data_IF_876339078609
#
_entry.id   IF_876339078609
#
_cell.length_a   1.000
_cell.length_b   1.000
_cell.length_c   1.000
_cell.angle_alpha   90.00
_cell.angle_beta   90.00
_cell.angle_gamma   90.00
#
_symmetry.space_group_name_H-M   'P 1'
#
loop_
_entity.id
_entity.type
_entity.pdbx_description
1 polymer ?
#
# COMPACT_ATOMS: atom_id res chain seq x y z
N UNK A 1 9.90 6.18 22.98
CA UNK A 1 8.50 6.34 23.47
C UNK A 1 7.72 6.66 22.65
N UNK A 2 6.65 4.91 22.18
CA UNK A 2 7.49 3.59 22.04
C UNK A 2 8.07 3.05 20.88
N UNK A 3 9.12 2.32 21.04
CA UNK A 3 9.81 1.46 20.95
C UNK A 3 8.38 0.15 20.97
N UNK A 4 7.71 0.22 19.81
CA UNK A 4 7.21 -1.27 20.24
C UNK A 4 7.80 -2.37 19.86
N UNK A 5 8.31 -3.01 21.06
CA UNK A 5 8.71 -4.50 21.15
C UNK A 5 8.94 -5.19 19.79
N UNK A 6 10.13 -4.96 18.42
CA UNK A 6 10.15 -5.50 17.14
C UNK A 6 10.48 -7.15 17.81
N UNK A 7 10.95 -7.59 18.99
CA UNK A 7 11.58 -9.07 19.44
C UNK A 7 10.81 -9.76 20.34
N UNK A 8 9.83 -9.46 20.56
CA UNK A 8 9.05 -10.23 20.96
C UNK A 8 6.81 -10.13 20.56
N UNK A 9 6.53 -11.60 20.35
CA UNK A 9 5.03 -11.65 20.18
C UNK A 9 4.70 -11.84 18.89
N UNK A 10 6.04 -12.43 18.18
CA UNK A 10 5.40 -13.45 16.87
C UNK A 10 4.51 -14.41 17.14
N UNK A 11 4.71 -15.14 18.21
CA UNK A 11 3.96 -16.42 18.36
C UNK A 11 2.14 -16.32 18.91
N UNK A 12 2.63 -15.51 20.15
CA UNK A 12 1.30 -14.74 20.63
C UNK A 12 0.40 -14.25 19.46
N UNK A 13 0.75 -13.61 18.87
CA UNK A 13 -0.64 -13.37 18.10
C UNK A 13 -0.34 -14.15 16.79
N UNK A 14 0.27 -15.34 16.46
CA UNK A 14 0.05 -16.49 15.62
C UNK A 14 -0.88 -17.66 16.42
N UNK A 15 -0.55 -17.66 17.78
CA UNK A 15 -1.62 -18.43 18.40
C UNK A 15 -3.17 -17.73 18.18
N UNK A 16 -3.61 -16.57 18.31
CA UNK A 16 -4.28 -16.09 18.31
C UNK A 16 -5.10 -16.54 16.96
N UNK A 17 -4.27 -15.95 16.14
CA UNK A 17 -5.07 -16.25 14.90
C UNK A 17 -5.39 -17.62 14.64
N UNK A 18 -3.95 -18.30 14.76
CA UNK A 18 -4.70 -20.50 14.94
C UNK A 18 -6.13 -20.49 15.34
N UNK A 19 -5.78 -19.87 16.64
CA UNK A 19 -7.15 -20.14 17.82
C UNK A 19 -8.75 -19.78 17.01
N UNK A 20 -8.59 -18.76 15.77
CA UNK A 20 -9.58 -18.09 15.67
C UNK A 20 -9.78 -18.48 13.83
N UNK A 21 -8.98 -19.53 13.33
CA UNK A 21 -8.65 -20.20 12.13
C UNK A 21 -9.97 -19.95 11.24
N UNK A 22 -11.22 -20.75 11.84
CA UNK A 22 -12.51 -20.84 10.65
C UNK A 22 -13.06 -19.57 10.66
N UNK A 23 -12.91 -18.63 11.69
CA UNK A 23 -13.24 -17.18 11.54
C UNK A 23 -12.36 -16.49 10.45
N UNK A 24 -11.29 -16.30 10.14
CA UNK A 24 -10.40 -16.72 9.56
C UNK A 24 -10.47 -16.73 8.22
N UNK A 25 -10.53 -18.10 7.75
CA UNK A 25 -11.02 -18.38 6.64
C UNK A 25 -11.95 -18.07 5.95
N UNK A 26 -13.24 -17.98 6.94
CA UNK A 26 -14.73 -17.44 6.13
C UNK A 26 -14.38 -15.76 5.74
N UNK A 27 -13.77 -15.10 7.24
CA UNK A 27 -13.33 -14.12 6.27
C UNK A 27 -12.92 -13.51 4.78
N UNK A 28 -11.77 -14.77 4.61
CA UNK A 28 -10.60 -14.94 3.53
C UNK A 28 -11.72 -15.09 2.00
N UNK A 29 -12.74 -16.50 2.61
CA UNK A 29 -13.30 -16.68 1.74
C UNK A 29 -14.10 -15.79 0.94
N UNK A 30 -14.96 -14.60 2.08
CA UNK A 30 -15.45 -13.83 1.40
C UNK A 30 -15.13 -12.87 0.83
N UNK A 31 -13.67 -12.11 1.24
CA UNK A 31 -12.90 -11.41 0.63
C UNK A 31 -12.58 -11.53 -1.16
N UNK A 32 -12.20 -13.33 -1.00
CA UNK A 32 -11.47 -13.65 -2.01
C UNK A 32 -12.64 -14.15 -3.41
N UNK A 33 -14.01 -13.98 -2.65
CA UNK A 33 -15.14 -13.90 -3.57
C UNK A 33 -15.79 -12.58 -3.95
N UNK A 34 -15.30 -11.22 -2.95
CA UNK A 34 -15.60 -9.83 -3.57
C UNK A 34 -14.56 -10.07 -4.45
N UNK A 35 -13.24 -10.16 -4.29
CA UNK A 35 -12.22 -9.73 -5.21
C UNK A 35 -12.31 -10.62 -6.62
N UNK A 36 -12.63 -11.51 -6.60
CA UNK A 36 -13.32 -11.71 -8.14
C UNK A 36 -14.62 -11.61 -8.93
N UNK A 37 -15.32 -11.13 -7.99
CA UNK A 37 -16.61 -9.88 -8.31
C UNK A 37 -15.70 -8.84 -8.67
N UNK A 38 -14.69 -8.33 -9.10
CA UNK A 38 -14.22 -6.93 -9.10
C UNK A 38 -14.72 -5.94 -8.36
N UNK A 39 -15.22 -6.12 -7.00
CA UNK A 39 -15.28 -4.97 -5.79
C UNK A 39 -14.63 -4.83 -4.62
N UNK A 40 -13.25 -4.60 -5.50
CA UNK A 40 -11.88 -4.10 -4.52
C UNK A 40 -12.15 -3.03 -3.61
N UNK A 41 -13.39 -2.38 -3.62
CA UNK A 41 -13.43 -1.10 -2.48
C UNK A 41 -14.00 -1.74 -1.57
N UNK A 42 -14.61 -2.58 -1.63
CA UNK A 42 -15.23 -3.22 -0.32
C UNK A 42 -14.38 -4.55 -0.01
N UNK A 43 -13.77 -4.99 -0.75
CA UNK A 43 -12.46 -5.59 -0.19
C UNK A 43 -11.90 -4.72 0.70
N UNK A 44 -11.25 -3.74 0.10
CA UNK A 44 -9.72 -2.86 0.65
C UNK A 44 -10.83 -2.62 2.22
N UNK A 45 -12.00 -1.70 1.99
CA UNK A 45 -12.90 -1.42 3.51
C UNK A 45 -13.02 -3.07 4.48
N UNK A 46 -13.35 -3.61 3.80
CA UNK A 46 -13.61 -4.96 5.01
C UNK A 46 -12.13 -5.32 5.43
N UNK A 47 -10.55 -5.28 4.58
CA UNK A 47 -9.54 -5.37 5.31
C UNK A 47 -9.29 -3.97 5.99
N UNK A 48 -9.77 -2.60 5.97
CA UNK A 48 -9.48 -2.06 7.10
C UNK A 48 -10.29 -2.28 8.39
N UNK A 49 -11.54 -2.62 8.00
CA UNK A 49 -12.13 -3.12 9.34
C UNK A 49 -11.86 -4.14 10.38
N UNK A 50 -11.18 -4.60 9.33
CA UNK A 50 -10.78 -6.17 9.90
C UNK A 50 -9.52 -5.61 10.82
N UNK A 51 -8.53 -5.16 10.16
CA UNK A 51 -7.09 -4.34 10.99
C UNK A 51 -7.22 -3.52 12.51
N UNK A 52 -8.42 -2.64 12.12
CA UNK A 52 -9.04 -1.90 13.26
C UNK A 52 -9.90 -2.74 14.52
N UNK A 53 -10.53 -3.84 13.86
CA UNK A 53 -11.37 -4.94 14.99
C UNK A 53 -10.42 -6.03 15.46
N UNK A 54 -8.99 -6.43 14.71
CA UNK A 54 -8.20 -7.35 15.76
C UNK A 54 -7.07 -7.53 14.67
N UNK A 55 -6.30 -6.16 15.15
CA UNK A 55 -5.19 -5.72 14.45
C UNK A 55 -3.86 -6.93 14.69
N UNK A 56 -3.84 -7.28 15.57
CA UNK A 56 -2.54 -8.44 16.09
C UNK A 56 -3.19 -9.47 15.16
N UNK A 57 -4.50 -10.50 14.59
CA UNK A 57 -4.68 -11.42 14.02
C UNK A 57 -4.76 -10.80 12.05
N UNK A 58 -5.09 -9.54 11.74
CA UNK A 58 -4.99 -9.03 10.77
C UNK A 58 -3.44 -9.07 10.26
N UNK A 59 -2.41 -8.97 11.65
CA UNK A 59 -0.77 -8.82 10.84
C UNK A 59 -0.34 -10.42 10.64
N UNK A 60 -0.52 -11.17 11.54
CA UNK A 60 -0.70 -12.62 11.20
C UNK A 60 -1.02 -12.72 9.63
N UNK A 61 -2.11 -12.56 9.54
CA UNK A 61 -2.76 -12.91 8.11
C UNK A 61 -2.24 -11.84 6.94
N UNK A 62 -1.80 -10.72 7.38
CA UNK A 62 -1.20 -10.16 6.28
C UNK A 62 0.29 -10.68 6.20
N UNK A 63 0.99 -10.74 7.12
CA UNK A 63 2.51 -11.33 7.01
C UNK A 63 2.26 -12.80 6.55
N UNK A 64 1.36 -13.60 7.04
CA UNK A 64 1.21 -15.29 6.14
C UNK A 64 1.55 -14.62 4.29
N UNK A 65 0.02 -13.85 3.84
CA UNK A 65 -0.06 -13.87 2.69
C UNK A 65 1.15 -12.90 1.95
N UNK A 66 1.40 -12.34 2.45
CA UNK A 66 3.36 -11.91 2.09
C UNK A 66 4.24 -12.77 1.58
N UNK A 67 3.98 -14.14 1.72
CA UNK A 67 4.51 -15.34 1.74
C UNK A 67 6.31 -14.85 2.22
N UNK A 68 6.47 -14.67 3.48
CA UNK A 68 7.61 -13.73 3.71
C UNK A 68 8.32 -15.23 4.32
N UNK A 69 9.38 -15.44 3.89
CA UNK A 69 10.17 -16.83 4.69
C UNK A 69 10.91 -16.75 5.83
N UNK A 70 10.98 -15.15 6.17
CA UNK A 70 11.27 -14.99 7.53
C UNK A 70 10.51 -14.70 8.48
N UNK A 71 9.24 -14.59 7.89
CA UNK A 71 8.18 -15.00 9.14
C UNK A 71 7.67 -15.66 9.40
N UNK A 72 7.49 -17.27 8.40
CA UNK A 72 7.52 -18.74 8.96
C UNK A 72 8.73 -19.07 9.49
N UNK A 73 10.23 -18.53 9.07
CA UNK A 73 11.39 -19.00 9.91
C UNK A 73 11.18 -18.59 11.58
N UNK A 74 10.55 -17.52 12.06
CA UNK A 74 10.30 -16.60 12.84
C UNK A 74 9.03 -17.77 13.85
N UNK A 75 8.31 -17.98 12.95
CA UNK A 75 6.95 -18.71 13.47
C UNK A 75 7.61 -20.75 13.57
N UNK A 76 8.17 -21.08 12.84
CA UNK A 76 8.87 -22.38 13.22
C UNK A 76 9.66 -22.62 14.35
N UNK A 77 10.54 -21.56 14.34
CA UNK A 77 11.28 -21.01 15.53
C UNK A 77 10.66 -21.26 17.25
N UNK A 78 9.60 -20.66 16.76
CA UNK A 78 8.49 -19.98 18.16
C UNK A 78 7.53 -21.27 18.36
N UNK A 79 6.98 -21.92 17.18
CA UNK A 79 5.53 -22.57 17.89
C UNK A 79 5.84 -24.13 17.15
N UNK A 80 6.89 -23.88 16.21
CA UNK A 80 6.76 -25.28 15.39
C UNK A 80 6.29 -24.82 13.60
N UNK A 81 6.80 -26.52 12.96
CA UNK A 81 6.69 -26.56 11.83
C UNK A 81 5.20 -26.37 11.68
N UNK A 82 4.08 -27.16 11.91
CA UNK A 82 2.59 -26.92 11.68
C UNK A 82 2.19 -25.46 12.01
N UNK A 83 2.30 -24.79 12.95
CA UNK A 83 1.86 -23.63 12.97
C UNK A 83 2.33 -22.86 11.61
N UNK A 84 3.12 -23.09 11.03
CA UNK A 84 3.60 -22.21 10.13
C UNK A 84 3.08 -23.05 8.72
N UNK A 85 3.21 -24.12 8.51
CA UNK A 85 2.41 -24.93 7.24
C UNK A 85 1.03 -24.42 7.42
N UNK A 86 0.34 -24.02 8.28
CA UNK A 86 -1.11 -23.50 7.83
C UNK A 86 -1.20 -22.56 8.29
N UNK A 87 -0.01 -21.95 8.34
CA UNK A 87 0.07 -19.91 7.63
C UNK A 87 0.43 -19.82 5.89
N UNK A 88 1.04 -20.91 5.50
CA UNK A 88 1.46 -21.14 4.07
C UNK A 88 0.44 -21.32 3.34
N UNK A 89 -0.76 -22.34 4.01
CA UNK A 89 -1.60 -22.97 3.10
C UNK A 89 -2.48 -21.35 2.89
N UNK A 90 -2.37 -20.13 3.96
CA UNK A 90 -3.21 -19.25 3.42
C UNK A 90 -2.66 -18.49 2.51
N UNK A 91 -1.72 -18.16 2.08
CA UNK A 91 -1.07 -17.42 1.57
C UNK A 91 -1.12 -18.62 -0.28
N UNK A 92 -1.04 -19.83 -0.23
CA UNK A 92 -1.32 -20.88 -1.47
C UNK A 92 -2.87 -20.38 -2.06
N UNK A 93 -3.65 -20.82 -0.77
CA UNK A 93 -5.48 -20.96 -0.78
C UNK A 93 -5.78 -19.32 -2.00
N UNK A 94 -4.89 -18.07 -0.87
CA UNK A 94 -5.50 -16.84 -1.07
C UNK A 94 -4.55 -15.95 -1.68
N UNK A 95 -4.02 -16.23 -2.79
CA UNK A 95 -3.12 -15.41 -3.44
C UNK A 95 -3.34 -13.89 -3.88
N UNK A 96 -4.74 -13.66 -4.46
CA UNK A 96 -5.26 -12.40 -4.60
C UNK A 96 -5.52 -11.28 -3.80
N UNK A 97 -5.59 -12.05 -2.67
CA UNK A 97 -5.11 -11.30 -1.14
C UNK A 97 -4.37 -10.47 -1.07
N UNK A 98 -2.95 -11.34 -1.35
CA UNK A 98 -1.76 -10.50 -1.28
C UNK A 98 -1.77 -9.42 -0.98
N UNK A 99 -1.83 -8.90 -2.29
CA UNK A 99 -1.54 -7.16 -2.59
C UNK A 99 -2.99 -6.53 -1.50
N UNK A 100 -3.97 -6.27 -1.30
CA UNK A 100 -4.83 -5.76 -0.44
C UNK A 100 -4.64 -5.63 0.83
N UNK A 101 -4.01 -6.76 1.49
CA UNK A 101 -3.78 -6.83 2.64
C UNK A 101 -2.38 -6.11 2.86
N UNK A 102 -1.05 -6.58 2.16
CA UNK A 102 -0.39 -5.61 1.78
C UNK A 102 -0.19 -4.16 1.58
N UNK A 103 -1.28 -3.54 1.35
CA UNK A 103 -1.56 -2.36 1.02
C UNK A 103 -2.16 -1.92 2.48
N UNK A 104 -3.38 -2.11 3.31
CA UNK A 104 -3.83 -2.11 4.25
C UNK A 104 -2.88 -2.39 5.77
N UNK A 105 -2.02 -3.38 5.33
CA UNK A 105 -1.12 -3.17 6.40
C UNK A 105 0.36 -1.86 6.30
N UNK A 106 0.63 -1.35 5.14
CA UNK A 106 0.98 -0.21 4.85
C UNK A 106 0.54 1.05 5.49
N UNK A 107 -1.18 0.96 5.52
CA UNK A 107 -1.35 2.11 5.76
C UNK A 107 -1.82 2.39 7.29
N UNK A 108 -2.19 0.72 7.76
CA UNK A 108 -2.53 0.92 9.32
C UNK A 108 -0.68 1.04 10.11
N UNK A 109 0.02 0.49 9.59
CA UNK A 109 1.57 0.80 9.79
C UNK A 109 2.30 2.01 9.78
N UNK A 110 2.14 3.02 9.09
CA UNK A 110 2.62 4.31 8.57
C UNK A 110 1.87 5.38 8.36
N UNK A 111 0.26 5.49 8.96
CA UNK A 111 -0.45 6.19 9.15
C UNK A 111 -0.75 6.83 7.37
N UNK A 112 -0.59 6.02 6.22
CA UNK A 112 -0.65 6.10 5.04
C UNK A 112 -2.75 5.93 4.42
N UNK A 113 -3.17 6.99 4.08
CA UNK A 113 -4.60 6.24 3.10
C UNK A 113 -4.17 6.27 1.64
N UNK A 114 -4.81 5.06 1.37
CA UNK A 114 -5.07 4.88 -0.69
C UNK A 114 -3.28 5.10 -0.70
N UNK A 115 -2.13 4.36 -0.29
CA UNK A 115 -1.07 4.86 -1.37
C UNK A 115 -1.05 4.52 -2.56
N UNK A 116 -0.41 5.37 -3.74
CA UNK A 116 -0.41 5.15 -5.29
C UNK A 116 0.56 4.15 -5.41
N UNK A 117 -0.38 2.90 -5.93
CA UNK A 117 0.72 2.11 -6.59
C UNK A 117 0.71 2.35 -8.13
N UNK A 118 -0.13 2.46 -8.71
CA UNK A 118 0.30 2.89 -10.27
C UNK A 118 -0.16 3.85 -10.92
N UNK A 119 -0.34 4.59 -12.05
CA UNK A 119 -1.04 5.75 -12.68
C UNK A 119 -1.03 4.76 -14.66
N UNK A 120 -2.24 4.84 -14.70
CA UNK A 120 -2.36 5.00 -16.20
C UNK A 120 -2.17 6.45 -16.80
N UNK A 121 -2.26 6.58 -17.94
CA UNK A 121 -1.86 8.07 -19.05
C UNK A 121 -2.27 7.43 -20.48
N UNK A 122 -3.23 8.71 -21.09
CA UNK A 122 -3.65 8.36 -22.17
C UNK A 122 -3.16 10.00 -22.81
N UNK A 123 -3.06 9.58 -23.98
CA UNK A 123 -2.98 11.71 -24.85
C UNK A 123 -3.95 11.31 -25.84
N UNK A 124 -4.48 12.54 -25.77
CA UNK A 124 -5.38 12.70 -27.32
C UNK A 124 -5.54 14.43 -27.63
N UNK A 125 -6.22 14.95 -28.46
CA UNK A 125 -5.80 16.31 -28.98
C UNK A 125 -7.70 17.24 -29.42
N UNK A 126 -7.51 18.29 -28.89
CA UNK A 126 -8.93 18.57 -28.80
C UNK A 126 -8.96 19.76 -29.88
N UNK A 127 -9.33 19.02 -30.83
CA UNK A 127 -9.22 19.74 -32.60
C UNK A 127 -9.82 21.15 -32.26
N UNK A 128 -11.12 21.29 -31.50
CA UNK A 128 -11.40 22.89 -31.57
C UNK A 128 -10.93 23.96 -30.77
N UNK A 129 -9.97 23.48 -30.12
CA UNK A 129 -9.31 24.40 -29.15
C UNK A 129 -7.83 24.33 -29.35
N UNK A 130 -7.34 23.50 -30.23
CA UNK A 130 -6.54 22.96 -30.69
C UNK A 130 -4.76 22.79 -29.74
N UNK A 131 -5.47 21.89 -28.73
CA UNK A 131 -4.90 21.76 -27.39
C UNK A 131 -4.75 20.02 -26.97
N UNK A 132 -3.14 19.56 -26.88
CA UNK A 132 -3.43 18.27 -26.80
C UNK A 132 -4.10 17.96 -25.16
N UNK A 133 -4.21 17.15 -25.01
CA UNK A 133 -5.56 16.53 -23.84
C UNK A 133 -4.43 15.25 -22.99
N UNK A 134 -4.25 15.57 -21.53
CA UNK A 134 -3.45 14.17 -21.02
C UNK A 134 -4.27 13.15 -19.94
N UNK A 135 -4.94 12.56 -20.25
CA UNK A 135 -5.98 11.87 -19.33
C UNK A 135 -4.94 11.20 -17.95
N UNK A 136 -5.18 10.71 -16.87
CA UNK A 136 -4.19 9.81 -16.15
C UNK A 136 -5.25 9.24 -14.77
N UNK A 137 -5.23 8.14 -14.65
CA UNK A 137 -5.59 7.55 -13.57
C UNK A 137 -4.83 7.37 -12.30
N UNK A 138 -5.25 7.57 -10.99
CA UNK A 138 -4.53 6.86 -10.21
C UNK A 138 -4.60 5.71 -9.30
N UNK A 139 -3.72 5.06 -8.88
CA UNK A 139 -4.49 3.67 -8.48
C UNK A 139 -4.17 3.42 -6.81
N UNK A 140 -4.35 2.87 -6.35
CA UNK A 140 -4.14 2.02 -4.96
C UNK A 140 -4.60 0.37 -4.74
N UNK A 141 -3.55 -0.76 -5.75
CA UNK A 141 -3.60 -1.72 -6.22
C UNK A 141 -5.27 -1.73 -7.31
N UNK A 142 -5.85 -2.31 -7.05
CA UNK A 142 -7.11 -2.59 -8.10
C UNK A 142 -8.06 -1.52 -7.61
N UNK A 143 -7.74 -0.39 -6.93
CA UNK A 143 -8.96 1.25 -6.44
C UNK A 143 -8.48 1.93 -7.15
N UNK A 144 -9.44 2.55 -7.74
CA UNK A 144 -9.29 3.54 -8.65
C UNK A 144 -8.99 4.62 -7.56
N UNK A 145 -8.34 5.51 -7.88
CA UNK A 145 -8.50 7.12 -6.43
C UNK A 145 -8.81 7.91 -6.95
N UNK A 146 -8.31 8.55 -8.35
CA UNK A 146 -8.92 9.78 -9.25
C UNK A 146 -8.28 9.53 -10.57
N UNK A 147 -9.49 10.12 -11.37
CA UNK A 147 -9.84 9.92 -12.84
C UNK A 147 -9.26 11.70 -12.86
N UNK A 148 -8.54 12.17 -14.05
CA UNK A 148 -8.42 12.95 -14.34
C UNK A 148 -8.14 13.70 -16.33
N UNK A 149 -8.52 14.64 -17.30
CA UNK A 149 -7.80 14.43 -17.90
C UNK A 149 -7.46 16.40 -18.12
N UNK A 150 -6.66 17.06 -18.58
CA UNK A 150 -6.35 18.34 -19.07
C UNK A 150 -5.39 18.19 -19.65
N UNK A 151 -5.48 19.92 -19.92
CA UNK A 151 -4.45 20.07 -21.33
C UNK A 151 -2.87 19.75 -20.34
N UNK A 152 -1.85 20.03 -21.11
CA UNK A 152 -0.34 20.15 -20.40
C UNK A 152 -0.62 21.07 -19.27
N UNK A 153 -0.56 22.44 -19.66
CA UNK A 153 -0.59 23.42 -18.90
C UNK A 153 -1.12 22.73 -17.08
N UNK A 154 -2.66 22.71 -17.27
CA UNK A 154 -3.39 22.11 -16.14
C UNK A 154 -2.59 20.68 -15.56
N UNK A 155 -2.48 20.28 -16.37
CA UNK A 155 -1.59 19.29 -15.39
C UNK A 155 -0.18 19.32 -14.77
N UNK A 156 0.49 20.16 -15.44
CA UNK A 156 1.67 20.82 -15.05
C UNK A 156 1.60 21.35 -14.16
N UNK A 157 0.40 22.62 -14.13
CA UNK A 157 0.02 23.41 -12.74
C UNK A 157 -0.13 22.41 -11.76
N UNK A 158 -0.91 21.39 -11.83
CA UNK A 158 -1.37 20.28 -10.34
C UNK A 158 0.17 19.62 -9.87
N UNK A 159 0.81 19.25 -10.91
CA UNK A 159 2.43 19.06 -10.24
C UNK A 159 2.91 19.80 -9.49
N UNK A 160 3.00 20.74 -10.27
CA UNK A 160 3.89 22.23 -9.50
C UNK A 160 3.07 22.49 -7.83
N UNK A 161 1.84 22.56 -7.83
CA UNK A 161 1.44 22.49 -6.64
C UNK A 161 1.73 21.30 -5.51
N UNK A 162 1.91 20.07 -6.12
CA UNK A 162 1.84 18.93 -5.67
C UNK A 162 3.34 18.98 -4.79
N UNK A 163 4.21 19.81 -5.99
CA UNK A 163 5.54 19.76 -5.35
C UNK A 163 6.14 20.64 -4.92
N UNK A 164 5.60 21.92 -4.64
CA UNK A 164 5.63 22.60 -3.30
C UNK A 164 5.22 22.27 -1.65
N UNK A 165 3.87 21.45 -2.10
CA UNK A 165 3.53 21.11 -0.68
C UNK A 165 4.39 20.01 -0.20
N UNK A 166 4.88 19.51 -1.03
CA UNK A 166 6.14 18.07 -0.89
C UNK A 166 7.46 19.03 0.03
N UNK A 167 7.88 20.40 -0.35
CA UNK A 167 8.92 20.43 -0.22
C UNK A 167 8.24 21.55 0.98
N UNK A 168 7.50 21.88 1.56
CA UNK A 168 6.70 22.76 2.36
C UNK A 168 6.81 21.49 4.06
N UNK A 169 6.32 20.39 3.07
CA UNK A 169 6.02 19.20 4.17
C UNK A 169 7.73 19.13 5.00
N UNK A 170 8.47 18.59 4.12
CA UNK A 170 10.11 18.27 4.11
C UNK A 170 10.60 19.49 5.49
N UNK A 171 10.42 20.77 4.32
CA UNK A 171 10.19 21.96 5.47
C UNK A 171 9.92 22.16 7.17
N UNK A 172 8.77 21.65 7.39
CA UNK A 172 7.96 21.94 8.61
C UNK A 172 8.64 20.81 9.10
N UNK A 173 9.36 19.66 8.73
CA UNK A 173 9.81 18.60 9.61
C UNK A 173 10.90 19.15 9.96
N UNK A 174 11.70 19.75 9.22
CA UNK A 174 13.26 19.68 9.48
C UNK A 174 12.76 21.36 10.71
N UNK A 175 12.01 22.00 10.52
CA UNK A 175 11.99 23.00 11.33
C UNK A 175 11.50 22.76 12.98
N UNK A 176 11.03 21.27 12.94
CA UNK A 176 10.60 20.36 14.04
C UNK A 176 11.10 19.58 14.58
N UNK A 177 12.24 19.51 14.22
CA UNK A 177 13.49 18.92 13.92
C UNK A 177 13.41 16.98 14.26
N UNK A 178 12.66 16.83 13.28
CA UNK A 178 12.19 15.29 12.35
C UNK A 178 13.31 15.01 11.58
N UNK A 179 13.90 13.85 11.58
CA UNK A 179 14.53 13.37 10.59
C UNK A 179 13.55 12.72 9.36
N UNK A 180 14.31 13.18 8.25
CA UNK A 180 13.32 12.23 6.96
C UNK A 180 14.67 10.46 7.28
N UNK A 181 14.25 9.59 6.58
CA UNK A 181 14.80 8.27 6.61
C UNK A 181 15.84 8.84 5.68
N UNK A 182 16.55 7.68 5.52
CA UNK A 182 17.43 8.19 4.51
C UNK A 182 17.44 7.20 3.13
N UNK A 183 16.38 6.28 3.20
CA UNK A 183 15.31 5.47 2.04
C UNK A 183 14.74 6.59 1.42
N UNK A 184 14.04 7.14 1.64
CA UNK A 184 12.90 8.37 1.67
C UNK A 184 13.54 9.41 0.60
N UNK A 185 15.00 9.77 1.48
CA UNK A 185 15.59 10.90 1.04
C UNK A 185 16.56 10.63 -0.03
N UNK A 186 16.91 9.46 -0.38
CA UNK A 186 17.27 8.65 -1.65
C UNK A 186 16.19 8.47 -3.22
N UNK A 187 15.24 8.24 -2.23
CA UNK A 187 14.43 8.66 -3.41
C UNK A 187 13.56 10.11 -3.95
N UNK A 188 13.54 10.38 -3.19
CA UNK A 188 13.70 11.83 -3.21
C UNK A 188 14.20 12.36 -4.44
N UNK A 189 15.86 12.09 -4.16
CA UNK A 189 16.85 12.36 -5.07
C UNK A 189 16.49 11.90 -6.36
N UNK A 190 16.30 10.46 -6.38
CA UNK A 190 16.14 10.57 -7.71
C UNK A 190 14.78 10.92 -8.28
N UNK A 191 13.77 10.85 -7.41
CA UNK A 191 12.40 11.39 -8.80
C UNK A 191 12.53 12.46 -8.99
N UNK A 192 13.62 14.24 -8.30
CA UNK A 192 13.84 14.67 -8.62
C UNK A 192 14.63 15.22 -10.09
N UNK A 193 15.58 14.08 -9.67
CA UNK A 193 16.41 14.27 -11.09
C UNK A 193 15.51 13.85 -12.48
N UNK A 194 15.05 12.25 -12.39
CA UNK A 194 13.94 12.06 -13.51
C UNK A 194 13.09 13.41 -13.88
N UNK A 195 12.32 13.46 -12.57
CA UNK A 195 11.25 15.13 -13.32
C UNK A 195 12.27 15.99 -14.07
N UNK A 196 13.67 16.67 -13.22
CA UNK A 196 14.22 17.94 -14.19
C UNK A 196 14.69 17.43 -15.67
N UNK A 197 15.21 15.81 -15.69
CA UNK A 197 15.28 15.47 -16.94
C UNK A 197 14.11 15.60 -18.03
N UNK A 198 12.77 15.24 -17.37
CA UNK A 198 11.44 15.21 -18.70
C UNK A 198 11.38 16.34 -18.56
N UNK A 199 11.19 17.44 -17.75
CA UNK A 199 11.19 18.71 -17.64
C UNK A 199 12.07 19.55 -19.22
N UNK A 200 13.40 19.34 -18.89
CA UNK A 200 14.45 19.78 -19.66
C UNK A 200 14.30 18.94 -21.29
N UNK A 201 13.51 18.53 -21.66
CA UNK A 201 12.95 17.83 -22.94
C UNK A 201 11.87 18.23 -23.29
N UNK A 202 11.37 18.85 -22.51
CA UNK A 202 9.40 20.12 -23.14
C UNK A 202 10.30 21.19 -23.89
N UNK A 203 11.54 21.54 -23.82
CA UNK A 203 11.87 22.42 -24.49
C UNK A 203 13.10 22.59 -25.58
#
# INVERSE_FOLDING_TARGET
MDDVDRDEMPGAIVEECLRREQGVRALLDDLERLALEGDHETVRDRIRSFAESDRGVFFAVALALSNSQHFFGDVESQLGVEPADRLRDLAETYPTLAEPFGLVRMEVASDRKNPTTGMDVTTAYHREEEVPLVGYTLHSGEVELHDSRGSPSEVLGTASQLVEATNDALEAALRQDHSVNTDELSDLIERREHLKSELGELW
#
